data_IF_892139268800
#
_entry.id   IF_892139268800
#
_cell.length_a   1.000
_cell.length_b   1.000
_cell.length_c   1.000
_cell.angle_alpha   90.00
_cell.angle_beta   90.00
_cell.angle_gamma   90.00
#
_symmetry.space_group_name_H-M   'P 1'
#
loop_
_entity.id
_entity.type
_entity.pdbx_description
1 polymer ?
#
# COMPACT_ATOMS: atom_id res chain seq x y z
N UNK A 1 -73.64 8.31 21.33
CA UNK A 1 -72.68 8.07 22.36
C UNK A 1 -71.13 8.73 22.76
N UNK A 2 -71.22 9.87 22.95
CA UNK A 2 -70.61 10.17 23.91
C UNK A 2 -69.13 10.86 23.88
N UNK A 3 -68.38 11.78 23.53
CA UNK A 3 -67.88 13.40 24.04
C UNK A 3 -67.47 13.19 25.44
N UNK A 4 -66.13 13.50 25.13
CA UNK A 4 -65.32 14.25 26.53
C UNK A 4 -63.93 14.97 25.78
N UNK A 5 -64.05 16.25 25.03
CA UNK A 5 -64.20 17.61 25.88
C UNK A 5 -62.70 17.67 26.79
N UNK A 6 -61.61 18.56 26.49
CA UNK A 6 -60.95 19.44 26.76
C UNK A 6 -60.80 20.06 28.76
N UNK A 7 -58.87 19.70 28.90
CA UNK A 7 -58.85 20.90 29.45
C UNK A 7 -57.29 20.88 29.16
N UNK A 8 -56.45 22.00 29.12
CA UNK A 8 -56.36 23.44 29.58
C UNK A 8 -55.58 22.91 30.38
N UNK A 9 -53.99 23.63 30.98
CA UNK A 9 -53.64 25.20 30.17
C UNK A 9 -51.72 25.03 30.70
N UNK A 10 -51.28 25.83 30.04
CA UNK A 10 -49.52 26.13 30.27
C UNK A 10 -49.41 27.43 31.70
N UNK A 11 -48.83 27.45 32.35
CA UNK A 11 -48.73 27.74 33.58
C UNK A 11 -47.59 28.89 33.33
N UNK A 12 -47.25 30.28 32.96
CA UNK A 12 -46.49 31.02 33.39
C UNK A 12 -45.95 31.36 34.67
N UNK A 13 -44.55 31.30 35.10
CA UNK A 13 -44.12 31.49 36.57
C UNK A 13 -42.65 32.66 36.26
N UNK A 14 -43.06 33.94 36.32
CA UNK A 14 -42.36 34.47 36.78
C UNK A 14 -41.43 35.06 37.65
N UNK A 15 -40.26 34.61 38.04
CA UNK A 15 -39.62 35.44 39.43
C UNK A 15 -38.01 35.54 38.89
N UNK A 16 -38.13 36.95 39.44
CA UNK A 16 -36.88 37.89 39.94
C UNK A 16 -35.54 37.30 40.29
N UNK A 17 -34.77 38.21 39.49
CA UNK A 17 -33.27 38.78 40.58
C UNK A 17 -32.76 40.28 39.30
N UNK A 18 -33.73 41.42 39.72
CA UNK A 18 -33.03 42.67 40.68
C UNK A 18 -31.91 43.18 39.93
N UNK A 19 -31.78 43.97 39.70
CA UNK A 19 -30.57 45.26 38.46
C UNK A 19 -30.08 45.47 40.24
N UNK A 20 -28.65 45.74 39.99
CA UNK A 20 -27.81 46.53 40.91
C UNK A 20 -26.77 47.15 40.37
N UNK A 21 -26.93 48.17 39.52
CA UNK A 21 -26.04 49.33 39.33
C UNK A 21 -25.21 49.68 40.83
N UNK A 22 -23.72 49.38 40.49
CA UNK A 22 -23.07 50.22 41.59
C UNK A 22 -21.42 50.71 40.74
N UNK A 23 -21.33 52.24 41.05
CA UNK A 23 -20.28 52.51 40.33
C UNK A 23 -18.84 52.19 40.70
N UNK A 24 -17.66 52.30 39.80
CA UNK A 24 -16.71 51.87 40.45
C UNK A 24 -15.85 53.37 40.11
N UNK A 25 -15.26 53.94 40.77
CA UNK A 25 -13.92 54.97 40.55
C UNK A 25 -13.30 55.26 39.91
N UNK A 26 -12.84 56.35 39.06
CA UNK A 26 -11.43 56.58 38.51
C UNK A 26 -10.64 56.54 39.35
N UNK A 27 -9.54 55.75 39.24
CA UNK A 27 -8.25 56.07 39.88
C UNK A 27 -7.17 55.88 38.94
N UNK A 28 -6.44 57.16 39.24
CA UNK A 28 -5.18 57.67 38.14
C UNK A 28 -4.27 56.58 38.56
N UNK A 29 -3.62 56.83 37.30
CA UNK A 29 -1.93 56.56 36.93
C UNK A 29 -0.62 55.81 38.03
N UNK A 30 -0.78 54.71 38.02
CA UNK A 30 1.06 53.98 38.56
C UNK A 30 1.69 53.35 37.12
N UNK A 31 2.45 53.94 36.64
CA UNK A 31 3.55 53.17 35.90
C UNK A 31 4.09 52.56 36.19
N UNK A 32 4.24 50.72 35.83
CA UNK A 32 5.14 50.04 35.96
C UNK A 32 5.44 49.75 34.46
N UNK A 33 6.45 50.24 33.81
CA UNK A 33 7.05 49.87 32.94
C UNK A 33 8.18 48.58 33.30
N UNK A 34 8.04 48.05 33.85
CA UNK A 34 8.95 46.35 33.87
C UNK A 34 8.05 45.34 32.72
N UNK A 35 9.49 45.64 31.87
CA UNK A 35 9.98 44.56 31.00
C UNK A 35 9.12 43.20 30.10
N UNK A 36 8.28 43.42 29.52
CA UNK A 36 7.49 42.45 28.83
C UNK A 36 8.56 41.57 28.16
N UNK A 37 9.44 40.70 28.67
CA UNK A 37 10.16 40.24 27.93
C UNK A 37 9.73 39.48 26.67
N UNK A 38 10.28 39.91 25.41
CA UNK A 38 9.89 39.92 24.02
C UNK A 38 10.22 38.10 23.96
N UNK A 39 9.43 37.43 24.31
CA UNK A 39 9.77 35.72 24.30
C UNK A 39 9.97 36.10 22.43
N UNK A 40 11.10 35.65 22.27
CA UNK A 40 11.27 35.56 20.83
C UNK A 40 10.10 34.62 19.77
N UNK A 41 9.15 35.35 18.92
CA UNK A 41 8.06 34.77 18.45
C UNK A 41 8.25 33.23 17.81
N UNK A 42 7.85 32.09 17.95
CA UNK A 42 7.92 31.13 17.62
C UNK A 42 8.24 30.88 15.96
N UNK A 43 9.15 30.16 16.05
CA UNK A 43 9.78 30.54 14.52
C UNK A 43 8.90 29.93 13.42
N UNK A 44 8.66 31.37 12.50
CA UNK A 44 7.40 30.86 11.30
C UNK A 44 8.02 29.27 10.41
N UNK A 45 6.97 28.40 10.89
CA UNK A 45 7.52 27.48 9.72
C UNK A 45 7.63 27.66 7.87
N UNK A 46 8.89 28.05 7.87
CA UNK A 46 9.29 27.95 6.63
C UNK A 46 8.03 27.48 5.74
N UNK A 47 7.15 27.67 4.74
CA UNK A 47 6.14 27.06 3.53
C UNK A 47 6.76 26.93 2.98
N UNK A 48 6.62 25.13 3.15
CA UNK A 48 7.83 24.21 2.06
C UNK A 48 7.49 24.76 0.61
N UNK A 49 8.50 25.37 0.20
CA UNK A 49 8.49 26.10 -0.72
C UNK A 49 7.83 24.88 -1.98
N UNK A 50 7.03 25.49 -2.36
CA UNK A 50 5.85 24.23 -4.11
C UNK A 50 6.89 24.71 -5.03
N UNK A 51 7.77 24.33 -5.15
CA UNK A 51 9.16 24.14 -6.05
C UNK A 51 7.96 23.87 -7.52
N UNK A 52 7.92 23.28 -7.81
CA UNK A 52 6.70 22.71 -8.85
C UNK A 52 6.20 23.50 -9.30
N UNK A 53 5.28 24.79 -8.73
CA UNK A 53 4.86 25.68 -9.44
C UNK A 53 5.38 26.29 -10.47
N UNK A 54 7.11 26.46 -10.38
CA UNK A 54 8.20 27.21 -11.76
C UNK A 54 8.25 25.99 -12.39
N UNK A 55 7.82 25.22 -12.70
CA UNK A 55 7.54 23.85 -13.05
C UNK A 55 7.22 24.07 -15.07
N UNK A 56 8.52 24.10 -15.76
CA UNK A 56 7.06 24.38 -17.28
C UNK A 56 6.82 23.31 -18.24
N UNK A 57 5.26 22.90 -18.24
CA UNK A 57 4.85 21.82 -18.88
C UNK A 57 4.07 21.25 -18.33
N UNK A 58 3.37 20.08 -18.79
CA UNK A 58 2.33 19.41 -18.41
C UNK A 58 2.30 17.91 -17.98
N UNK A 59 1.41 17.41 -16.97
CA UNK A 59 1.66 15.87 -17.03
C UNK A 59 0.65 15.40 -18.38
N UNK A 60 1.80 14.17 -18.75
CA UNK A 60 1.33 13.82 -20.41
C UNK A 60 -0.11 12.68 -19.87
N UNK A 61 -0.82 12.65 -18.64
CA UNK A 61 -1.83 11.93 -18.33
C UNK A 61 -2.81 12.79 -18.41
N UNK A 62 -2.94 13.93 -17.43
CA UNK A 62 -4.00 14.35 -17.30
C UNK A 62 -4.07 15.48 -18.50
N UNK A 63 -3.28 15.85 -18.69
CA UNK A 63 -2.95 17.26 -19.52
C UNK A 63 -3.06 18.71 -18.42
N UNK A 64 -2.90 18.29 -17.56
CA UNK A 64 -2.72 19.44 -16.34
C UNK A 64 -1.30 19.81 -16.39
N UNK A 65 -1.48 21.78 -16.62
CA UNK A 65 -0.36 22.06 -16.33
C UNK A 65 0.21 22.17 -14.67
N UNK A 66 1.49 21.52 -14.71
CA UNK A 66 2.54 21.18 -13.27
C UNK A 66 2.38 22.13 -12.26
N UNK A 67 2.56 23.18 -12.79
CA UNK A 67 2.24 24.81 -11.79
C UNK A 67 0.85 24.64 -11.39
N UNK A 68 0.04 24.65 -11.77
CA UNK A 68 -1.44 24.04 -11.16
C UNK A 68 -1.72 23.20 -9.68
N UNK A 69 -0.78 21.95 -9.78
CA UNK A 69 -1.13 21.16 -9.04
C UNK A 69 -0.89 21.22 -7.92
N UNK A 70 -2.29 21.04 -6.46
CA UNK A 70 -2.24 20.87 -5.68
C UNK A 70 -1.13 20.26 -4.94
N UNK A 71 -0.59 19.20 -5.18
CA UNK A 71 0.14 18.41 -4.69
C UNK A 71 1.68 17.84 -5.33
N UNK A 72 2.62 17.48 -4.78
CA UNK A 72 4.08 17.46 -5.48
C UNK A 72 3.72 16.34 -6.35
N UNK A 73 4.43 17.16 -7.54
CA UNK A 73 3.92 15.72 -8.92
C UNK A 73 5.15 14.86 -8.47
N UNK A 74 5.13 13.61 -9.07
CA UNK A 74 6.24 12.90 -9.15
C UNK A 74 7.18 12.45 -10.29
N UNK A 75 8.63 12.71 -10.02
CA UNK A 75 9.54 12.57 -10.75
C UNK A 75 9.39 11.01 -11.66
N UNK A 76 9.30 11.18 -12.99
CA UNK A 76 9.52 9.37 -13.52
C UNK A 76 10.63 9.77 -14.12
N UNK A 77 11.88 9.26 -14.21
CA UNK A 77 12.95 9.24 -15.39
C UNK A 77 13.03 8.45 -16.44
N UNK A 78 12.34 8.81 -17.75
CA UNK A 78 12.79 7.94 -18.60
C UNK A 78 14.41 7.90 -18.86
N UNK A 79 14.65 8.51 -18.84
CA UNK A 79 16.56 8.15 -18.90
C UNK A 79 17.39 8.91 -17.75
N UNK A 80 18.42 8.75 -17.76
CA UNK A 80 19.26 9.50 -17.13
C UNK A 80 19.29 11.53 -17.33
N UNK A 81 19.09 11.76 -18.56
CA UNK A 81 19.42 12.92 -19.20
C UNK A 81 17.72 13.92 -19.22
N UNK A 82 16.51 13.11 -19.00
CA UNK A 82 15.35 13.84 -18.82
C UNK A 82 14.50 13.45 -17.78
N UNK A 83 14.13 14.25 -17.37
CA UNK A 83 13.21 14.03 -15.69
C UNK A 83 11.85 14.53 -16.72
N UNK A 84 10.86 13.73 -16.02
CA UNK A 84 9.57 13.74 -16.86
C UNK A 84 8.35 13.78 -15.31
N UNK A 85 7.94 14.67 -15.02
CA UNK A 85 6.59 14.99 -13.43
C UNK A 85 5.18 14.66 -14.23
N UNK A 86 4.68 13.84 -13.44
CA UNK A 86 3.36 13.22 -13.33
C UNK A 86 2.76 13.20 -12.07
N UNK A 87 1.22 13.37 -12.17
CA UNK A 87 0.28 13.69 -11.04
C UNK A 87 0.50 11.65 -10.59
N UNK A 88 1.26 11.79 -9.23
CA UNK A 88 1.51 10.24 -8.46
C UNK A 88 -0.03 9.94 -8.49
N UNK A 89 -1.03 10.42 -7.99
CA UNK A 89 -2.60 9.62 -7.96
C UNK A 89 -2.64 9.03 -9.56
N UNK A 90 -2.86 9.71 -10.61
CA UNK A 90 -3.24 9.49 -11.87
C UNK A 90 -2.50 8.49 -12.69
N UNK A 91 -0.61 8.68 -12.60
CA UNK A 91 0.09 7.71 -12.58
C UNK A 91 -0.15 6.15 -12.52
N UNK A 92 -0.47 6.09 -11.08
CA UNK A 92 -0.77 4.96 -10.34
C UNK A 92 -1.84 4.20 -10.60
N UNK A 93 -3.10 4.85 -10.77
CA UNK A 93 -4.53 4.50 -11.66
C UNK A 93 -4.19 4.38 -13.10
N UNK A 94 -3.66 5.31 -13.71
CA UNK A 94 -3.04 4.65 -15.25
C UNK A 94 -2.51 3.52 -15.40
N UNK A 95 -1.86 2.92 -14.71
CA UNK A 95 -0.84 1.35 -14.57
C UNK A 95 -1.59 0.58 -14.06
N UNK A 96 -2.58 0.84 -12.78
CA UNK A 96 -3.36 -0.81 -12.13
C UNK A 96 -4.50 -0.27 -13.63
N UNK A 97 -5.12 0.25 -14.30
CA UNK A 97 -6.47 0.24 -14.73
C UNK A 97 -5.48 -0.15 -16.53
N UNK A 98 -4.66 -0.18 -16.90
CA UNK A 98 -4.23 -0.31 -17.97
C UNK A 98 -3.21 -1.58 -17.81
N UNK A 99 -2.91 -2.14 -16.90
CA UNK A 99 -2.09 -3.17 -16.67
C UNK A 99 -0.75 -3.50 -17.39
N UNK A 100 -0.31 -1.84 -17.75
CA UNK A 100 0.83 -1.78 -18.84
C UNK A 100 1.87 -0.75 -17.81
N UNK A 101 2.25 -1.25 -17.66
CA UNK A 101 4.46 -1.10 -16.56
C UNK A 101 5.06 -0.56 -17.76
N UNK A 102 4.57 0.40 -18.56
CA UNK A 102 5.43 1.70 -19.46
C UNK A 102 5.48 3.20 -19.37
N UNK A 103 6.62 3.34 -19.19
CA UNK A 103 6.74 5.14 -19.15
C UNK A 103 5.91 5.42 -20.49
N UNK A 104 4.75 6.36 -19.95
CA UNK A 104 3.60 6.97 -20.94
C UNK A 104 4.46 8.02 -22.41
N UNK A 105 5.47 9.00 -22.26
CA UNK A 105 6.17 9.28 -23.11
C UNK A 105 7.16 8.24 -24.00
N UNK A 106 8.62 7.62 -23.00
CA UNK A 106 9.45 6.85 -23.79
C UNK A 106 8.97 5.48 -23.87
N UNK A 107 7.75 5.06 -23.34
CA UNK A 107 7.85 3.45 -23.20
C UNK A 107 8.68 2.46 -22.78
N UNK A 108 9.10 2.85 -22.10
CA UNK A 108 10.62 1.96 -21.68
C UNK A 108 9.95 1.19 -19.85
N UNK A 109 10.33 0.20 -19.85
CA UNK A 109 9.50 -0.71 -18.65
C UNK A 109 9.91 -0.13 -17.69
N UNK A 110 8.36 0.18 -17.26
CA UNK A 110 8.75 0.52 -15.61
C UNK A 110 9.19 -1.01 -14.22
N UNK A 111 10.25 -0.08 -13.55
CA UNK A 111 10.57 -1.34 -13.06
C UNK A 111 10.17 -1.52 -11.27
N UNK A 112 10.11 -2.62 -10.61
CA UNK A 112 9.58 -2.85 -9.54
C UNK A 112 9.96 -1.27 -8.36
N UNK A 113 11.26 -1.47 -8.82
CA UNK A 113 11.83 -0.14 -7.63
C UNK A 113 11.00 1.36 -7.95
N UNK A 114 10.93 2.05 -9.32
CA UNK A 114 9.88 2.93 -9.45
C UNK A 114 8.62 2.50 -9.18
N UNK A 115 7.92 1.43 -9.11
CA UNK A 115 6.72 1.16 -8.59
C UNK A 115 7.07 1.34 -6.99
N UNK A 116 7.51 0.88 -6.38
CA UNK A 116 7.94 1.20 -5.06
C UNK A 116 8.29 2.71 -4.55
N UNK A 117 9.08 3.36 -5.38
CA UNK A 117 9.21 4.73 -4.88
C UNK A 117 7.97 5.60 -5.51
N UNK A 118 6.56 4.92 -6.36
CA UNK A 118 5.57 5.95 -6.70
C UNK A 118 4.75 5.28 -5.05
N UNK A 119 4.89 4.31 -4.84
CA UNK A 119 3.82 3.76 -3.69
C UNK A 119 4.43 4.52 -2.07
N UNK A 120 5.77 4.62 -2.07
CA UNK A 120 6.59 5.29 -1.01
C UNK A 120 5.76 7.07 -1.29
N UNK A 121 5.77 7.53 -2.66
CA UNK A 121 5.29 9.23 -2.46
C UNK A 121 3.92 9.13 -2.32
N UNK A 122 3.14 8.13 -2.85
CA UNK A 122 1.45 8.10 -2.53
C UNK A 122 1.20 7.93 -1.44
N UNK A 123 2.16 7.31 -0.32
CA UNK A 123 1.69 7.04 0.96
C UNK A 123 2.18 8.75 2.16
N UNK A 124 3.46 9.26 1.39
CA UNK A 124 3.66 10.88 2.27
C UNK A 124 3.27 11.89 1.48
N UNK A 125 2.45 11.71 0.07
CA UNK A 125 2.07 13.21 -0.31
C UNK A 125 0.54 13.30 0.02
N UNK A 126 -0.38 11.77 -0.81
CA UNK A 126 -1.31 12.00 -0.92
C UNK A 126 -2.07 11.11 0.11
N UNK A 127 -1.17 10.77 1.23
CA UNK A 127 -1.67 9.76 1.92
C UNK A 127 -2.80 8.51 1.76
N UNK A 128 -2.04 7.81 0.32
CA UNK A 128 -3.40 6.93 0.13
C UNK A 128 -2.42 5.79 -0.05
N UNK A 129 -1.71 5.05 1.42
CA UNK A 129 -1.41 4.06 0.67
C UNK A 129 -2.02 2.54 0.38
N UNK A 130 -3.51 2.77 0.39
CA UNK A 130 -3.86 1.37 -0.75
C UNK A 130 -3.71 1.11 -1.90
N UNK A 131 -3.85 2.32 -2.62
CA UNK A 131 -3.42 2.93 -3.72
C UNK A 131 -2.01 2.46 -4.24
N UNK A 132 -0.79 2.42 -3.22
CA UNK A 132 -0.16 2.04 -3.58
C UNK A 132 0.50 0.84 -3.21
N UNK A 133 -0.04 -0.07 -2.07
CA UNK A 133 -0.49 -1.57 -2.25
C UNK A 133 -0.52 -2.07 -3.75
N UNK A 134 -1.62 -1.64 -4.41
CA UNK A 134 -2.22 -2.57 -5.10
C UNK A 134 -1.71 -1.50 -6.44
N UNK A 135 -1.34 -1.17 -6.19
CA UNK A 135 0.20 -1.18 -7.87
C UNK A 135 1.47 -1.94 -7.61
N UNK A 136 2.24 -2.23 -6.30
CA UNK A 136 2.59 -3.33 -6.41
C UNK A 136 1.81 -4.95 -6.81
N UNK A 137 0.90 -5.14 -6.63
CA UNK A 137 0.08 -6.33 -6.57
C UNK A 137 -0.06 -6.50 -7.95
N UNK A 138 -0.75 -5.44 -8.66
CA UNK A 138 -0.63 -5.48 -10.27
C UNK A 138 0.54 -5.57 -10.53
N UNK A 139 1.38 -5.01 -10.21
CA UNK A 139 2.73 -5.25 -10.82
C UNK A 139 3.13 -6.51 -10.92
N UNK A 140 3.09 -6.90 -9.91
CA UNK A 140 3.67 -8.47 -9.30
C UNK A 140 2.94 -9.60 -10.19
N UNK A 141 0.96 -9.46 -10.40
CA UNK A 141 0.62 -10.06 -10.98
C UNK A 141 0.78 -9.78 -12.89
N UNK A 142 0.75 -8.91 -12.55
CA UNK A 142 1.52 -8.58 -14.54
C UNK A 142 2.69 -9.14 -15.02
N UNK A 143 3.71 -9.44 -13.75
CA UNK A 143 5.06 -10.29 -14.45
C UNK A 143 5.15 -11.64 -14.30
N UNK A 144 4.05 -12.01 -13.57
CA UNK A 144 3.94 -13.42 -13.36
C UNK A 144 2.81 -13.96 -14.49
N UNK A 145 2.26 -12.95 -15.26
CA UNK A 145 1.12 -13.49 -16.34
C UNK A 145 2.30 -13.11 -17.77
N UNK A 146 3.33 -12.50 -17.61
CA UNK A 146 4.11 -12.59 -18.62
C UNK A 146 5.27 -13.72 -18.76
N UNK A 147 5.51 -13.71 -17.27
CA UNK A 147 6.48 -15.16 -16.99
C UNK A 147 5.88 -16.55 -17.68
N UNK A 148 4.40 -16.59 -17.61
CA UNK A 148 3.60 -17.67 -18.13
C UNK A 148 3.30 -17.23 -19.83
N UNK A 149 3.10 -16.60 -19.99
CA UNK A 149 3.38 -16.32 -21.37
C UNK A 149 4.24 -16.44 -22.57
N UNK A 150 5.95 -16.72 -21.53
CA UNK A 150 6.30 -16.80 -22.13
C UNK A 150 7.49 -18.24 -21.82
N UNK A 151 6.54 -18.74 -21.39
CA UNK A 151 6.98 -20.72 -21.14
C UNK A 151 6.13 -21.51 -22.43
N UNK A 152 6.91 -22.37 -22.65
CA UNK A 152 6.84 -23.51 -23.83
C UNK A 152 5.61 -23.80 -23.85
N UNK A 153 4.71 -23.78 -25.27
CA UNK A 153 3.39 -24.16 -24.81
C UNK A 153 2.97 -25.64 -24.47
N UNK A 154 3.95 -26.34 -24.53
CA UNK A 154 3.54 -27.74 -23.52
C UNK A 154 3.42 -27.16 -22.21
N UNK A 155 4.44 -27.13 -21.67
CA UNK A 155 4.20 -26.62 -20.46
C UNK A 155 2.82 -25.27 -19.74
N UNK A 156 2.79 -24.44 -20.74
CA UNK A 156 1.25 -23.72 -20.05
C UNK A 156 0.10 -24.76 -20.56
N UNK A 157 -0.44 -25.66 -21.77
CA UNK A 157 -0.98 -27.12 -21.79
C UNK A 157 -0.83 -27.67 -20.37
N UNK A 158 0.24 -27.76 -19.88
CA UNK A 158 0.08 -28.35 -18.27
C UNK A 158 -0.93 -27.81 -17.45
N UNK A 159 -0.12 -26.64 -17.33
CA UNK A 159 -0.88 -25.52 -15.95
C UNK A 159 -2.19 -25.65 -16.27
N UNK A 160 -3.27 -25.23 -17.92
CA UNK A 160 -4.09 -24.96 -17.47
C UNK A 160 -5.23 -26.44 -17.72
N UNK A 161 -4.37 -27.81 -17.69
CA UNK A 161 -5.13 -28.91 -17.59
C UNK A 161 -5.05 -29.24 -16.14
N UNK A 162 -4.19 -28.75 -15.17
CA UNK A 162 -4.01 -29.02 -14.03
C UNK A 162 -5.11 -27.82 -13.03
N UNK A 163 -5.51 -26.78 -13.56
CA UNK A 163 -6.14 -25.56 -13.00
C UNK A 163 -7.60 -26.41 -13.63
N UNK A 164 -7.87 -26.79 -14.68
CA UNK A 164 -9.45 -27.50 -15.52
C UNK A 164 -9.08 -28.64 -14.00
N UNK A 165 -8.54 -29.40 -13.92
CA UNK A 165 -8.68 -30.52 -12.96
C UNK A 165 -9.25 -30.28 -11.50
N UNK A 166 -8.70 -28.98 -10.88
CA UNK A 166 -8.96 -28.84 -9.66
C UNK A 166 -10.41 -28.06 -9.97
N UNK A 167 -10.36 -27.38 -10.96
CA UNK A 167 -12.02 -26.70 -11.12
C UNK A 167 -12.84 -27.70 -11.26
N UNK A 168 -12.43 -29.15 -12.06
CA UNK A 168 -13.86 -30.50 -12.15
C UNK A 168 -13.82 -31.21 -11.09
N UNK A 169 -12.68 -31.64 -9.83
CA UNK A 169 -12.78 -31.92 -8.99
C UNK A 169 -12.55 -31.55 -7.76
N UNK A 170 -13.03 -30.43 -7.66
CA UNK A 170 -13.37 -29.64 -6.63
C UNK A 170 -12.41 -29.59 -5.40
N UNK A 171 -11.31 -29.81 -5.90
CA UNK A 171 -10.15 -29.72 -4.76
C UNK A 171 -9.49 -29.05 -4.47
N UNK A 172 -10.76 -28.02 -3.88
CA UNK A 172 -10.10 -26.54 -2.97
C UNK A 172 -8.52 -27.26 -2.36
N UNK A 173 -8.43 -25.87 -2.28
CA UNK A 173 -7.08 -25.11 -1.95
C UNK A 173 -6.72 -25.85 -0.13
N UNK A 174 -6.10 -26.32 0.53
CA UNK A 174 -6.63 -26.68 1.93
C UNK A 174 -6.42 -25.59 2.53
N UNK A 175 -7.83 -25.42 3.40
CA UNK A 175 -7.44 -24.23 4.10
C UNK A 175 -6.29 -24.35 5.02
N UNK A 176 -6.12 -22.86 5.55
CA UNK A 176 -5.06 -22.81 6.58
C UNK A 176 -4.79 -23.09 7.58
N UNK A 177 -5.60 -23.22 7.77
CA UNK A 177 -5.97 -24.29 9.08
C UNK A 177 -5.34 -25.49 9.17
N UNK A 178 -5.13 -26.09 7.99
CA UNK A 178 -4.72 -27.56 8.21
C UNK A 178 -2.98 -27.57 7.86
N UNK A 179 -2.79 -26.41 7.59
CA UNK A 179 -1.28 -26.45 7.79
C UNK A 179 -0.12 -26.00 8.69
N UNK A 180 -1.10 -26.13 10.00
CA UNK A 180 -0.45 -25.66 11.17
C UNK A 180 -0.62 -26.83 12.30
N UNK A 181 -0.83 -27.85 12.31
CA UNK A 181 -1.09 -29.42 12.76
C UNK A 181 0.28 -30.10 12.41
N UNK A 182 0.06 -29.79 10.79
CA UNK A 182 1.58 -31.29 10.03
C UNK A 182 3.29 -30.73 11.16
N UNK A 183 3.29 -29.33 11.51
CA UNK A 183 4.83 -28.95 11.52
C UNK A 183 5.05 -29.58 13.59
N UNK A 184 3.65 -30.00 14.22
CA UNK A 184 3.60 -30.18 15.94
C UNK A 184 4.36 -31.75 16.09
N UNK A 185 3.93 -32.23 14.83
CA UNK A 185 4.27 -33.97 15.45
C UNK A 185 5.58 -34.50 14.86
N UNK A 186 6.59 -33.77 14.64
CA UNK A 186 8.01 -34.18 14.09
C UNK A 186 8.93 -34.37 15.15
N UNK A 187 8.72 -34.84 16.26
CA UNK A 187 9.60 -35.20 17.51
C UNK A 187 9.13 -36.33 18.09
N UNK A 188 10.73 -37.14 18.22
CA UNK A 188 10.65 -38.74 18.90
C UNK A 188 9.93 -39.75 17.96
N UNK A 189 11.71 -40.08 17.58
CA UNK A 189 12.44 -40.71 17.75
C UNK A 189 12.87 -42.48 18.14
N UNK A 190 13.24 -42.86 17.65
CA UNK A 190 14.11 -44.19 17.82
C UNK A 190 13.54 -45.46 16.99
N UNK A 191 13.87 -46.10 15.96
CA UNK A 191 14.03 -46.58 14.59
C UNK A 191 15.49 -47.52 15.10
N UNK A 192 15.29 -48.30 15.98
CA UNK A 192 16.11 -49.62 16.55
C UNK A 192 16.40 -50.54 15.71
N UNK A 193 17.87 -50.08 14.84
CA UNK A 193 18.03 -51.82 13.77
C UNK A 193 18.94 -51.95 14.54
N UNK A 194 18.25 -53.33 14.48
CA UNK A 194 19.64 -54.78 15.29
C UNK A 194 19.47 -55.69 13.89
N UNK A 195 20.35 -55.63 13.24
CA UNK A 195 21.11 -57.17 13.18
C UNK A 195 19.97 -58.22 13.19
N UNK A 196 20.11 -59.39 11.99
CA UNK A 196 20.83 -60.92 11.91
C UNK A 196 20.21 -61.09 10.73
N UNK A 197 21.50 -61.77 9.97
CA UNK A 197 22.60 -62.61 9.61
C UNK A 197 21.49 -63.04 8.05
N UNK A 198 22.43 -63.87 6.97
CA UNK A 198 23.55 -64.77 6.89
C UNK A 198 23.39 -64.97 5.82
N UNK A 199 24.72 -65.31 5.17
CA UNK A 199 25.27 -66.21 3.97
C UNK A 199 25.43 -65.28 2.58
N UNK A 200 25.83 -65.78 1.45
CA UNK A 200 27.15 -66.18 1.48
C UNK A 200 28.20 -66.50 0.06
N UNK A 201 28.95 -65.98 0.06
CA UNK A 201 30.03 -67.11 -0.87
C UNK A 201 29.69 -67.07 -2.43
N UNK A 202 30.52 -66.80 -3.19
CA UNK A 202 30.79 -67.13 -4.47
C UNK A 202 31.32 -65.85 -5.51
N UNK A 203 32.84 -65.08 -5.59
CA UNK A 203 33.25 -65.89 -6.15
C UNK A 203 33.38 -66.86 -7.67
N UNK A 204 34.60 -65.86 -8.69
CA UNK A 204 34.26 -65.67 -9.98
C UNK A 204 34.94 -65.05 -10.48
N UNK A 205 36.37 -65.16 -10.26
CA UNK A 205 37.37 -64.85 -11.44
C UNK A 205 37.16 -65.11 -12.58
N UNK A 206 38.11 -63.96 -13.76
CA UNK A 206 38.78 -64.34 -14.97
C UNK A 206 38.32 -63.41 -16.01
N UNK A 207 39.03 -63.30 -17.12
CA UNK A 207 39.08 -62.69 -18.02
C UNK A 207 38.91 -61.16 -18.86
N UNK A 208 39.98 -60.50 -19.04
CA UNK A 208 40.94 -60.65 -19.69
C UNK A 208 40.34 -61.16 -21.68
N UNK A 209 41.13 -59.84 -22.25
CA UNK A 209 40.61 -59.65 -23.88
C UNK A 209 39.68 -58.42 -23.65
N UNK A 210 40.62 -57.21 -24.94
CA UNK A 210 42.00 -56.83 -25.79
C UNK A 210 41.73 -57.24 -27.25
N UNK A 211 41.97 -56.24 -27.92
CA UNK A 211 42.00 -56.20 -29.25
C UNK A 211 40.85 -55.68 -29.77
N UNK A 212 40.70 -54.58 -30.92
CA UNK A 212 41.99 -53.99 -31.59
C UNK A 212 41.50 -52.70 -32.37
#
# INVERSE_FOLDING_TARGET
RSRARNMLRPTHELARRCEAQAHTPLRAHHRDNEHRRMDPAPPTRKKASQWWHRLKGEDLITLQPLRTLRLEPFELRPDDTHKTYFNAMTLSQYLIASKNFHHPSSRRPITRDDCTKLSEHLARVHKNKKQGDALLTAYDERMEELRLQALPRTAQNAILASELQRSIYGLGTPAPDAAVEAEASGARGGGRGRRRGDGGRGDGRRGDGGRG
#
